data_IF_617782781091
#
_entry.id   IF_617782781091
#
_cell.length_a   1.000
_cell.length_b   1.000
_cell.length_c   1.000
_cell.angle_alpha   90.00
_cell.angle_beta   90.00
_cell.angle_gamma   90.00
#
_symmetry.space_group_name_H-M   'P 1'
#
loop_
_entity.id
_entity.type
_entity.pdbx_description
1 polymer ?
#
# COMPACT_ATOMS: atom_id res chain seq x y z
N UNK A 1 -43.15 -60.76 -2.25
CA UNK A 1 -42.44 -60.21 -2.74
C UNK A 1 -43.57 -58.90 -3.54
N UNK A 2 -42.95 -58.00 -3.18
CA UNK A 2 -43.89 -56.52 -3.39
C UNK A 2 -42.94 -55.86 -4.36
N UNK A 3 -43.54 -55.57 -5.39
CA UNK A 3 -42.77 -54.69 -6.16
C UNK A 3 -43.61 -53.19 -6.00
N UNK A 4 -42.19 -52.33 -6.42
CA UNK A 4 -42.08 -50.35 -5.83
C UNK A 4 -42.24 -49.56 -7.08
N UNK A 5 -43.00 -48.84 -7.39
CA UNK A 5 -43.44 -48.62 -8.76
C UNK A 5 -42.84 -47.20 -9.12
N UNK A 6 -42.11 -46.91 -10.08
CA UNK A 6 -41.26 -45.64 -9.88
C UNK A 6 -42.70 -44.64 -10.84
N UNK A 7 -43.19 -43.89 -10.01
CA UNK A 7 -43.67 -42.62 -10.75
C UNK A 7 -43.08 -41.35 -11.60
N UNK A 8 -43.19 -41.22 -12.99
CA UNK A 8 -42.20 -40.27 -13.38
C UNK A 8 -43.21 -38.95 -13.72
N UNK A 9 -42.77 -38.10 -12.98
CA UNK A 9 -43.95 -36.45 -13.35
C UNK A 9 -42.87 -35.67 -14.08
N UNK A 10 -43.37 -35.40 -15.39
CA UNK A 10 -42.98 -34.37 -16.13
C UNK A 10 -43.44 -33.33 -15.83
N UNK A 11 -43.35 -32.20 -15.43
CA UNK A 11 -44.08 -30.76 -15.61
C UNK A 11 -43.16 -29.77 -16.48
N UNK A 12 -43.56 -29.33 -17.65
CA UNK A 12 -43.39 -28.06 -18.62
C UNK A 12 -43.79 -26.77 -18.00
N UNK A 13 -43.31 -25.77 -18.23
CA UNK A 13 -43.66 -24.19 -18.60
C UNK A 13 -43.94 -23.41 -16.98
N UNK A 14 -43.03 -22.68 -16.70
CA UNK A 14 -43.07 -21.22 -17.15
C UNK A 14 -42.01 -20.02 -16.85
N UNK A 15 -41.47 -19.09 -17.55
CA UNK A 15 -40.76 -18.19 -17.73
C UNK A 15 -41.15 -16.91 -16.53
N UNK A 16 -40.57 -16.45 -15.45
CA UNK A 16 -40.34 -15.65 -14.98
C UNK A 16 -38.54 -15.04 -14.85
N UNK A 17 -38.08 -13.87 -15.46
CA UNK A 17 -36.66 -13.81 -15.47
C UNK A 17 -36.97 -12.72 -14.10
N UNK A 18 -35.35 -12.82 -13.40
CA UNK A 18 -34.80 -12.87 -12.16
C UNK A 18 -33.38 -12.34 -13.00
N UNK A 19 -33.31 -11.03 -13.41
CA UNK A 19 -31.79 -10.80 -13.59
C UNK A 19 -31.31 -10.54 -12.36
N UNK A 20 -30.56 -11.35 -11.68
CA UNK A 20 -29.70 -11.33 -10.74
C UNK A 20 -28.49 -10.18 -11.19
N UNK A 21 -28.67 -9.12 -10.99
CA UNK A 21 -27.10 -8.70 -11.09
C UNK A 21 -26.49 -8.93 -9.78
N UNK A 22 -25.44 -9.94 -10.30
CA UNK A 22 -24.15 -10.10 -9.24
C UNK A 22 -23.36 -8.79 -9.21
N UNK A 23 -23.65 -8.19 -8.11
CA UNK A 23 -22.39 -7.39 -7.90
C UNK A 23 -21.33 -8.11 -7.62
N UNK A 24 -20.77 -8.89 -7.95
CA UNK A 24 -19.80 -9.02 -7.52
C UNK A 24 -19.10 -7.96 -7.28
N UNK A 25 -19.22 -7.72 -6.40
CA UNK A 25 -17.75 -6.84 -5.13
C UNK A 25 -16.65 -8.29 -5.03
N UNK A 26 -15.66 -8.19 -5.43
CA UNK A 26 -14.41 -8.79 -5.35
C UNK A 26 -14.39 -8.96 -3.90
N UNK A 27 -15.10 -10.32 -2.98
CA UNK A 27 -14.58 -10.46 -2.01
C UNK A 27 -12.91 -9.98 -1.70
N UNK A 28 -12.51 -9.05 -1.12
CA UNK A 28 -11.04 -8.92 -0.79
C UNK A 28 -10.76 -9.77 0.17
N UNK A 29 -9.61 -10.84 -0.35
CA UNK A 29 -9.33 -11.21 0.36
C UNK A 29 -8.78 -11.05 1.78
N UNK A 30 -9.39 -11.36 3.02
CA UNK A 30 -9.08 -10.63 3.67
C UNK A 30 -7.52 -11.46 4.31
N UNK A 31 -6.38 -10.45 4.18
CA UNK A 31 -5.04 -10.69 4.43
C UNK A 31 -5.05 -10.57 6.04
N UNK A 32 -4.78 -11.97 6.60
CA UNK A 32 -4.52 -12.21 8.03
C UNK A 32 -3.44 -10.97 8.26
N UNK A 33 -3.39 -9.97 9.13
CA UNK A 33 -2.01 -9.41 9.71
C UNK A 33 -1.20 -9.98 9.56
N UNK A 34 0.18 -9.59 8.89
CA UNK A 34 1.06 -10.24 9.72
C UNK A 34 1.91 -10.27 11.14
N UNK A 35 1.14 -9.08 11.76
CA UNK A 35 0.97 -8.92 13.40
C UNK A 35 0.26 -10.52 14.09
N UNK A 36 -1.07 -10.64 13.42
CA UNK A 36 -1.20 -11.81 14.18
C UNK A 36 -0.25 -13.30 13.78
N UNK A 37 0.85 -13.76 13.12
CA UNK A 37 1.65 -14.47 13.48
C UNK A 37 2.72 -14.78 14.85
N UNK A 38 2.14 -13.35 15.52
CA UNK A 38 3.25 -12.86 16.76
C UNK A 38 1.87 -13.34 18.02
N UNK A 39 0.59 -13.06 17.48
CA UNK A 39 -0.52 -13.71 18.63
C UNK A 39 -0.31 -15.54 18.07
N UNK A 40 -0.56 -15.75 17.17
CA UNK A 40 -0.52 -17.45 16.83
C UNK A 40 0.92 -18.08 18.05
N UNK A 41 1.83 -17.31 17.68
CA UNK A 41 3.14 -18.00 18.24
C UNK A 41 3.00 -18.10 19.47
N UNK A 42 2.42 -16.66 20.57
CA UNK A 42 2.26 -16.39 21.87
C UNK A 42 1.58 -17.78 22.16
N UNK A 43 0.29 -17.99 21.15
CA UNK A 43 -0.85 -18.77 21.97
C UNK A 43 -0.52 -20.40 21.84
N UNK A 44 0.27 -20.51 20.66
CA UNK A 44 0.73 -22.02 20.57
C UNK A 44 1.67 -22.37 21.39
N UNK A 45 2.02 -21.83 22.12
CA UNK A 45 3.17 -22.01 23.19
C UNK A 45 2.65 -22.07 24.65
N UNK A 46 1.41 -21.17 25.04
CA UNK A 46 0.55 -21.03 26.47
C UNK A 46 -0.37 -22.02 26.24
N UNK A 47 -1.07 -22.76 24.94
CA UNK A 47 -1.53 -23.28 25.03
C UNK A 47 -0.91 -25.00 25.71
N UNK A 48 0.24 -25.22 24.65
CA UNK A 48 1.20 -26.20 25.07
C UNK A 48 1.15 -26.62 26.70
N UNK A 49 1.65 -25.32 26.98
CA UNK A 49 2.58 -25.29 28.62
C UNK A 49 0.93 -25.56 29.38
N UNK A 50 0.24 -25.11 29.04
CA UNK A 50 -1.07 -25.12 30.18
C UNK A 50 -2.51 -26.33 29.60
N UNK A 51 -2.05 -26.52 28.84
CA UNK A 51 -2.99 -28.34 28.52
C UNK A 51 -2.71 -29.15 29.42
N UNK A 52 -1.10 -29.27 29.97
CA UNK A 52 -0.78 -30.34 30.88
C UNK A 52 -0.60 -30.40 31.97
N UNK A 53 -1.60 -28.71 32.53
CA UNK A 53 -2.26 -28.34 33.57
C UNK A 53 -3.70 -29.12 33.87
N UNK A 54 -4.47 -29.84 34.17
CA UNK A 54 -5.90 -29.98 34.66
C UNK A 54 -7.46 -28.93 34.02
N UNK A 55 -6.87 -28.24 32.85
CA UNK A 55 -7.59 -27.09 32.22
C UNK A 55 -8.94 -27.89 31.76
N UNK A 56 -9.87 -27.51 31.66
CA UNK A 56 -11.51 -27.39 31.18
C UNK A 56 -11.69 -26.61 29.73
N UNK A 57 -10.88 -25.53 29.82
CA UNK A 57 -10.86 -24.88 28.75
C UNK A 57 -10.14 -23.56 28.58
N UNK A 58 -9.82 -23.30 27.52
CA UNK A 58 -8.28 -22.29 27.36
C UNK A 58 -9.23 -21.33 26.40
N UNK A 59 -9.47 -19.62 27.01
CA UNK A 59 -9.67 -18.93 25.84
C UNK A 59 -8.17 -17.79 25.54
N UNK A 60 -8.10 -17.69 24.42
CA UNK A 60 -6.76 -16.86 23.68
C UNK A 60 -7.18 -15.19 24.10
N UNK A 61 -6.34 -14.61 23.80
CA UNK A 61 -6.17 -13.31 23.78
C UNK A 61 -5.29 -12.84 23.20
N UNK A 62 -5.42 -11.56 22.38
CA UNK A 62 -4.77 -11.06 21.64
C UNK A 62 -3.57 -10.04 22.35
N UNK A 63 -2.32 -9.86 21.38
CA UNK A 63 -1.35 -9.15 21.12
C UNK A 63 -1.52 -8.48 21.53
N UNK A 64 -0.85 -6.69 22.17
CA UNK A 64 -1.11 -5.60 22.08
C UNK A 64 -0.31 -4.82 21.13
N UNK A 65 -1.22 -4.84 19.33
CA UNK A 65 -0.57 -4.50 18.73
C UNK A 65 -0.03 -2.54 18.70
N UNK A 66 -0.75 -2.08 19.78
CA UNK A 66 0.05 -0.90 20.18
C UNK A 66 1.56 -0.85 20.11
N UNK A 67 1.83 -1.29 20.53
CA UNK A 67 3.32 -2.06 20.77
C UNK A 67 4.07 -1.43 19.60
N UNK A 68 3.97 -1.64 18.32
CA UNK A 68 4.43 -1.46 17.10
C UNK A 68 4.44 -0.04 16.53
N UNK A 69 5.41 -0.01 15.99
CA UNK A 69 5.72 1.35 15.27
C UNK A 69 5.80 0.58 13.89
N UNK A 70 5.19 1.06 12.74
CA UNK A 70 5.55 0.79 11.47
C UNK A 70 6.40 1.97 10.42
N UNK A 71 7.77 1.75 9.67
CA UNK A 71 8.60 3.00 9.22
C UNK A 71 8.72 2.13 8.03
N UNK A 72 9.22 2.98 7.18
CA UNK A 72 9.33 2.42 5.41
C UNK A 72 10.39 3.46 5.40
N UNK A 73 11.00 2.26 3.94
CA UNK A 73 12.71 3.08 3.67
C UNK A 73 12.75 2.33 2.10
N UNK A 74 12.95 3.65 1.06
CA UNK A 74 13.57 3.32 -0.19
C UNK A 74 14.02 1.81 -0.12
N UNK A 75 14.09 0.79 -1.41
CA UNK A 75 14.75 0.02 -1.63
C UNK A 75 15.12 -0.56 -2.92
N UNK A 76 16.19 0.52 -3.29
CA UNK A 76 17.16 0.56 -4.50
C UNK A 76 16.95 1.97 -5.06
N UNK A 77 17.40 2.00 -6.63
CA UNK A 77 16.81 3.38 -7.15
C UNK A 77 16.04 3.37 -7.83
N UNK A 78 14.51 4.26 -8.30
CA UNK A 78 13.82 4.23 -9.14
C UNK A 78 14.18 3.82 -10.50
N UNK A 79 13.19 3.24 -11.33
CA UNK A 79 13.48 2.91 -12.65
C UNK A 79 12.59 4.43 -13.44
N UNK A 80 13.09 5.02 -13.90
CA UNK A 80 12.74 6.26 -14.74
C UNK A 80 12.35 5.83 -16.59
N UNK A 81 11.05 5.80 -17.00
CA UNK A 81 11.07 5.69 -18.03
C UNK A 81 11.23 6.88 -18.90
N UNK A 82 11.56 6.48 -20.54
CA UNK A 82 11.40 6.83 -20.88
C UNK A 82 10.01 8.61 -20.95
N UNK A 83 11.01 9.52 -21.79
CA UNK A 83 10.04 10.59 -21.79
C UNK A 83 8.79 10.49 -22.52
N UNK A 84 7.13 10.60 -22.26
CA UNK A 84 6.49 10.67 -23.56
C UNK A 84 5.30 11.75 -23.27
N UNK A 85 5.53 12.39 -24.39
CA UNK A 85 4.66 13.66 -24.85
C UNK A 85 3.17 13.17 -24.61
N UNK A 86 2.18 13.82 -23.94
CA UNK A 86 1.28 14.60 -24.03
C UNK A 86 0.43 15.66 -24.98
N UNK A 87 0.09 14.83 -26.06
CA UNK A 87 -0.16 16.05 -27.03
C UNK A 87 -1.59 16.72 -26.96
N UNK A 88 -1.68 18.04 -27.15
CA UNK A 88 -3.04 18.44 -26.03
C UNK A 88 -3.16 19.42 -27.73
N UNK A 89 -2.70 19.69 -28.62
CA UNK A 89 -3.36 19.92 -29.96
C UNK A 89 -2.24 20.83 -30.77
N UNK A 90 -2.72 21.37 -31.94
CA UNK A 90 -1.79 21.77 -33.03
C UNK A 90 -2.73 23.02 -34.00
N UNK A 91 -2.66 23.78 -34.08
CA UNK A 91 -3.32 24.86 -34.84
C UNK A 91 -3.82 24.56 -36.40
N UNK A 92 -4.46 23.60 -36.85
CA UNK A 92 -4.82 23.20 -37.84
C UNK A 92 -4.53 24.10 -38.93
N UNK A 93 -4.55 25.37 -39.17
CA UNK A 93 -4.46 26.04 -40.46
C UNK A 93 -3.32 26.95 -40.41
N UNK A 94 -2.09 26.55 -39.25
CA UNK A 94 -1.21 27.74 -38.28
C UNK A 94 -1.73 29.30 -38.55
N UNK A 95 -0.78 30.28 -38.22
CA UNK A 95 -1.13 32.10 -38.36
C UNK A 95 0.00 32.16 -39.76
N UNK A 96 -0.67 32.23 -40.61
CA UNK A 96 -0.49 32.77 -42.26
C UNK A 96 -0.17 33.73 -42.26
N UNK A 97 0.91 34.48 -42.34
CA UNK A 97 0.49 35.70 -43.15
C UNK A 97 1.22 35.74 -44.87
N UNK A 98 -0.20 36.48 -45.49
CA UNK A 98 -0.22 36.40 -47.08
C UNK A 98 0.38 37.83 -47.56
N UNK A 99 0.63 38.72 -46.31
CA UNK A 99 0.88 40.15 -47.23
C UNK A 99 2.85 40.03 -47.06
N UNK A 100 2.90 40.96 -48.12
CA UNK A 100 4.45 41.57 -48.19
C UNK A 100 5.25 42.25 -47.07
N UNK A 101 4.53 42.24 -45.80
CA UNK A 101 5.38 42.81 -44.59
C UNK A 101 5.61 41.62 -43.28
N UNK A 102 6.06 42.21 -42.52
CA UNK A 102 5.86 41.24 -41.21
C UNK A 102 4.67 41.89 -40.53
N UNK A 103 3.98 40.48 -39.97
CA UNK A 103 2.22 40.62 -39.31
C UNK A 103 3.08 40.32 -38.10
N UNK A 104 1.90 40.84 -36.72
CA UNK A 104 1.88 40.17 -35.62
C UNK A 104 0.83 39.68 -35.59
N UNK A 105 1.05 38.14 -35.37
CA UNK A 105 -0.08 36.94 -34.53
C UNK A 105 -0.82 36.74 -33.17
N UNK A 106 -1.96 36.75 -32.73
CA UNK A 106 -1.55 36.42 -31.43
C UNK A 106 -2.26 34.86 -31.24
N UNK A 107 -1.64 34.23 -30.34
CA UNK A 107 -1.31 32.69 -30.03
C UNK A 107 -2.18 32.84 -28.65
N UNK A 108 -3.31 32.41 -28.77
CA UNK A 108 -4.21 32.48 -28.00
C UNK A 108 -3.90 31.39 -26.58
N UNK A 109 -4.14 31.66 -25.30
CA UNK A 109 -3.91 31.23 -24.16
C UNK A 109 -4.23 29.97 -23.98
N UNK A 110 -3.75 29.03 -23.49
CA UNK A 110 -3.76 27.30 -23.51
C UNK A 110 -3.83 27.51 -21.66
N UNK A 111 -4.87 26.16 -21.86
CA UNK A 111 -5.43 25.84 -20.54
C UNK A 111 -5.90 24.20 -20.31
N UNK A 112 -5.50 23.24 -19.80
CA UNK A 112 -5.58 22.36 -19.25
C UNK A 112 -5.79 21.34 -17.86
N UNK A 113 -6.38 20.39 -17.32
CA UNK A 113 -6.17 19.92 -16.27
C UNK A 113 -5.54 18.29 -16.75
N UNK A 114 -4.84 17.94 -15.78
CA UNK A 114 -3.62 16.86 -16.33
C UNK A 114 -3.67 16.31 -14.67
N UNK A 115 -4.23 14.85 -14.75
CA UNK A 115 -4.00 14.01 -13.26
C UNK A 115 -2.70 13.34 -13.61
N UNK A 116 -1.75 13.67 -12.19
CA UNK A 116 -0.58 12.72 -11.71
C UNK A 116 -1.54 12.01 -10.75
N UNK A 117 -0.17 10.66 -10.52
CA UNK A 117 -0.94 9.72 -9.78
C UNK A 117 -0.08 9.03 -9.09
N UNK A 118 -0.49 8.69 -7.94
CA UNK A 118 0.75 7.67 -7.31
C UNK A 118 0.18 6.67 -6.42
N UNK A 119 0.58 5.40 -7.07
CA UNK A 119 0.00 4.24 -6.62
C UNK A 119 1.06 3.42 -5.73
N UNK A 120 1.21 2.38 -4.34
CA UNK A 120 1.33 1.95 -3.98
C UNK A 120 0.99 0.33 -3.56
N UNK A 121 1.37 -0.67 -3.27
CA UNK A 121 0.73 -1.97 -3.29
C UNK A 121 1.95 -2.57 -2.08
N UNK A 122 1.25 -3.69 -1.13
CA UNK A 122 2.69 -4.24 -0.46
C UNK A 122 2.32 -6.03 -0.87
N UNK A 123 3.18 -6.60 -0.36
CA UNK A 123 3.05 -7.94 -0.19
C UNK A 123 2.62 -8.22 1.02
N UNK A 124 1.81 -9.24 0.80
CA UNK A 124 0.76 -10.33 2.01
C UNK A 124 2.18 -10.13 3.31
N UNK A 125 3.31 -10.49 3.74
CA UNK A 125 4.01 -10.17 4.75
C UNK A 125 4.36 -8.68 5.34
N UNK A 126 4.04 -7.79 4.19
CA UNK A 126 4.11 -6.44 4.84
C UNK A 126 2.79 -5.85 5.11
N UNK A 127 1.29 -6.77 5.34
CA UNK A 127 0.33 -6.16 5.50
C UNK A 127 0.26 -6.22 7.09
N UNK A 128 0.50 -5.69 8.41
CA UNK A 128 0.76 -5.57 9.56
C UNK A 128 -0.42 -5.16 10.32
N UNK A 129 -1.43 -4.55 9.38
CA UNK A 129 -2.81 -3.98 10.60
C UNK A 129 -2.06 -2.35 11.24
N UNK A 130 -1.68 -1.77 10.99
CA UNK A 130 -1.00 -1.02 11.84
C UNK A 130 -1.87 0.49 11.23
N UNK A 131 -2.65 0.12 9.96
CA UNK A 131 -2.75 1.53 9.27
C UNK A 131 -2.15 2.36 8.26
N UNK A 132 -1.73 3.55 8.21
CA UNK A 132 -0.87 4.30 7.07
C UNK A 132 0.15 4.95 7.58
N UNK A 133 1.16 4.60 6.70
CA UNK A 133 2.47 5.11 6.91
C UNK A 133 3.35 5.88 5.70
N UNK A 134 4.01 7.46 5.73
CA UNK A 134 4.29 7.85 4.80
C UNK A 134 5.76 7.47 4.69
N UNK A 135 6.04 7.12 3.74
CA UNK A 135 7.74 6.76 3.08
C UNK A 135 8.62 7.70 2.06
N UNK A 136 9.37 7.60 2.13
CA UNK A 136 10.29 8.56 1.28
C UNK A 136 10.85 7.64 0.30
N UNK A 137 10.09 8.39 -1.01
CA UNK A 137 10.31 7.38 -2.16
C UNK A 137 11.48 7.58 -2.81
N UNK A 138 11.46 9.34 -3.33
CA UNK A 138 12.83 9.89 -4.40
C UNK A 138 12.48 11.48 -3.78
N UNK A 139 13.76 11.62 -3.64
CA UNK A 139 13.51 13.35 -3.17
C UNK A 139 12.74 13.97 -2.03
N UNK A 140 12.23 14.81 -2.70
CA UNK A 140 11.06 15.36 -1.46
C UNK A 140 9.95 14.42 -1.50
N UNK A 141 9.66 13.19 -3.07
CA UNK A 141 8.46 12.78 -2.44
C UNK A 141 8.38 11.56 -1.81
N UNK A 142 7.44 11.46 -1.33
CA UNK A 142 6.37 10.38 -0.28
C UNK A 142 5.98 9.89 -0.65
N UNK A 143 5.43 8.57 -0.15
CA UNK A 143 4.19 7.94 -0.19
C UNK A 143 3.24 7.76 0.45
N UNK A 144 1.86 7.50 1.00
CA UNK A 144 1.16 7.66 2.00
C UNK A 144 0.89 5.35 1.42
N UNK A 145 1.75 5.01 2.56
CA UNK A 145 1.64 3.25 2.02
C UNK A 145 -0.07 2.78 2.94
N UNK A 146 -0.60 1.83 3.20
CA UNK A 146 -1.95 1.66 3.85
C UNK A 146 -1.10 0.28 4.16
N UNK A 147 -0.59 -0.53 5.29
CA UNK A 147 -0.17 -1.65 5.88
C UNK A 147 -1.06 -2.42 6.27
N UNK A 148 -2.34 -2.26 6.23
CA UNK A 148 -3.55 -2.98 6.57
C UNK A 148 -4.24 -3.44 5.31
N UNK A 149 -3.68 -3.44 4.13
CA UNK A 149 -4.34 -3.73 3.00
C UNK A 149 -2.84 -4.32 2.29
N UNK A 150 -2.75 -5.09 1.39
CA UNK A 150 -2.28 -5.62 0.29
C UNK A 150 -2.55 -4.62 -1.37
N UNK A 151 -4.56 -4.38 -1.14
CA UNK A 151 -4.54 -3.73 -2.29
C UNK A 151 -3.76 -1.98 -2.54
N UNK A 152 -3.64 -2.41 -4.21
CA UNK A 152 -3.00 -1.06 -4.25
C UNK A 152 -4.29 0.11 -4.33
N UNK A 153 -3.02 1.09 -3.23
CA UNK A 153 -3.74 2.27 -2.80
C UNK A 153 -3.35 3.08 -4.15
N UNK A 154 -4.05 3.99 -4.89
CA UNK A 154 -3.60 4.99 -5.41
C UNK A 154 -4.26 6.46 -5.54
N UNK A 155 -3.11 7.87 -5.17
CA UNK A 155 -3.66 8.58 -5.09
C UNK A 155 -3.07 9.74 -6.00
N UNK A 156 -4.47 10.81 -6.32
CA UNK A 156 -4.48 11.35 -7.44
C UNK A 156 -4.59 12.87 -7.25
N UNK A 157 -3.58 13.64 -7.90
CA UNK A 157 -3.85 15.56 -8.21
C UNK A 157 -3.83 15.79 -9.32
N UNK A 158 -4.86 16.75 -9.60
CA UNK A 158 -5.31 17.74 -10.52
C UNK A 158 -4.70 18.44 -10.59
N UNK A 159 -3.76 18.76 -11.74
CA UNK A 159 -2.90 20.02 -11.68
C UNK A 159 -3.73 21.11 -12.83
N UNK A 160 -3.83 22.20 -12.94
CA UNK A 160 -4.20 22.75 -14.14
C UNK A 160 -3.17 23.89 -14.68
N UNK A 161 -2.88 23.14 -15.95
CA UNK A 161 -1.90 24.07 -16.75
C UNK A 161 -2.20 24.65 -17.67
N UNK A 162 -1.53 26.46 -17.15
CA UNK A 162 -2.21 27.14 -18.03
C UNK A 162 -0.45 27.85 -18.51
N UNK A 163 -0.99 28.41 -20.30
CA UNK A 163 0.43 29.65 -20.91
C UNK A 163 -1.15 30.66 -21.03
N UNK A 164 -0.29 31.47 -21.03
CA UNK A 164 -0.72 33.10 -20.88
C UNK A 164 -0.61 33.11 -22.83
N UNK A 165 -1.73 34.46 -23.09
CA UNK A 165 -1.63 34.54 -24.65
C UNK A 165 -0.48 35.32 -25.21
N UNK A 166 0.09 35.07 -26.16
CA UNK A 166 1.22 35.13 -26.70
C UNK A 166 1.42 35.99 -27.88
N UNK A 167 2.41 37.12 -28.50
CA UNK A 167 2.75 37.63 -29.43
C UNK A 167 3.53 36.52 -30.36
N UNK A 168 3.58 36.77 -31.64
CA UNK A 168 4.65 36.14 -32.43
C UNK A 168 4.38 37.14 -33.98
N UNK A 169 5.61 37.27 -34.41
CA UNK A 169 6.09 38.09 -35.48
C UNK A 169 6.27 37.24 -36.39
N UNK A 170 5.47 36.96 -37.67
CA UNK A 170 5.41 35.79 -38.49
C UNK A 170 6.22 36.87 -39.79
N UNK A 171 7.05 36.89 -40.29
CA UNK A 171 7.66 36.99 -41.86
C UNK A 171 6.75 36.91 -42.80
N UNK A 172 6.66 37.68 -44.05
CA UNK A 172 6.04 38.00 -45.34
C UNK A 172 5.80 36.57 -46.01
N UNK A 173 4.71 36.05 -46.32
CA UNK A 173 4.60 35.07 -46.73
C UNK A 173 4.97 33.86 -46.14
N UNK A 174 4.41 33.17 -44.72
CA UNK A 174 5.26 32.59 -43.87
C UNK A 174 4.01 32.21 -43.26
N UNK A 175 3.92 30.80 -42.80
CA UNK A 175 3.21 30.32 -42.22
C UNK A 175 3.65 29.65 -40.83
N UNK A 176 3.17 29.65 -39.90
CA UNK A 176 3.74 29.27 -38.58
C UNK A 176 2.69 28.18 -38.21
N UNK A 177 3.40 27.29 -37.36
CA UNK A 177 2.13 26.23 -36.49
C UNK A 177 2.68 26.68 -34.91
N UNK A 178 1.33 25.77 -34.72
CA UNK A 178 1.77 26.47 -32.45
C UNK A 178 1.56 24.90 -32.09
N UNK A 179 2.18 23.95 -31.94
CA UNK A 179 1.99 22.90 -31.11
C UNK A 179 2.26 22.92 -29.45
N UNK A 180 1.18 22.17 -28.94
CA UNK A 180 1.25 22.04 -27.29
C UNK A 180 1.48 20.78 -26.32
N UNK A 181 2.33 20.33 -25.86
CA UNK A 181 2.54 19.00 -25.25
C UNK A 181 2.84 19.35 -23.95
N UNK A 182 2.96 18.36 -23.11
CA UNK A 182 3.69 17.98 -21.81
C UNK A 182 3.95 16.68 -22.10
N UNK A 183 5.40 16.53 -21.64
CA UNK A 183 6.15 15.43 -21.01
C UNK A 183 5.93 15.16 -19.90
N UNK A 184 5.63 13.56 -19.90
CA UNK A 184 5.49 12.60 -18.56
C UNK A 184 6.22 11.74 -18.09
N UNK A 185 6.64 11.42 -16.99
CA UNK A 185 7.49 10.33 -17.17
C UNK A 185 6.53 9.74 -15.87
N UNK A 186 7.40 8.42 -16.00
CA UNK A 186 6.86 7.17 -14.74
C UNK A 186 8.23 6.97 -13.99
N UNK A 187 8.29 6.79 -12.81
CA UNK A 187 9.00 6.03 -11.88
C UNK A 187 8.52 4.94 -11.60
N UNK A 188 9.23 3.53 -11.54
CA UNK A 188 8.47 2.85 -10.61
C UNK A 188 9.60 2.70 -10.07
N UNK A 189 9.67 1.63 -9.01
CA UNK A 189 10.29 0.95 -7.77
C UNK A 189 10.02 0.40 -6.65
N UNK A 190 10.84 0.38 -5.81
CA UNK A 190 10.45 -0.69 -4.50
C UNK A 190 10.46 0.24 -2.92
N UNK A 191 10.38 -0.24 -2.04
CA UNK A 191 10.36 -0.14 -0.80
C UNK A 191 10.63 -1.29 0.41
N UNK A 192 10.66 -0.91 1.12
CA UNK A 192 11.24 -1.93 2.52
C UNK A 192 10.27 -1.63 3.35
N UNK A 193 9.49 -2.22 4.16
CA UNK A 193 8.57 -1.77 5.84
C UNK A 193 9.27 -2.68 6.69
N UNK A 194 9.27 -2.41 7.81
CA UNK A 194 9.29 -2.67 8.90
C UNK A 194 8.77 -2.33 10.17
N UNK A 195 7.69 -3.29 10.71
CA UNK A 195 6.81 -3.23 11.62
C UNK A 195 7.74 -3.46 12.78
N UNK A 196 8.20 -2.70 13.95
CA UNK A 196 9.00 -2.93 15.21
C UNK A 196 8.20 -2.78 16.54
N UNK A 197 8.69 -3.21 17.49
CA UNK A 197 8.30 -2.35 18.77
C UNK A 197 9.27 -1.31 19.03
N UNK A 198 8.30 -0.34 19.48
CA UNK A 198 8.40 1.23 19.76
C UNK A 198 9.07 1.15 21.51
N UNK A 199 10.23 2.12 21.44
CA UNK A 199 10.79 1.67 22.89
C UNK A 199 11.16 0.72 23.10
N UNK A 200 12.31 0.77 24.00
CA UNK A 200 12.81 -0.79 25.09
C UNK A 200 11.86 -0.78 26.08
N UNK A 201 11.00 -0.67 25.87
CA UNK A 201 9.86 -0.97 27.21
C UNK A 201 9.47 -2.14 27.62
N UNK A 202 8.94 -2.16 28.77
CA UNK A 202 8.95 -3.60 30.15
C UNK A 202 7.63 -4.45 29.22
N UNK A 203 8.43 -5.51 28.72
CA UNK A 203 7.74 -6.94 28.84
C UNK A 203 6.71 -7.18 27.35
N UNK A 204 7.21 -7.70 26.57
CA UNK A 204 6.18 -8.06 25.15
C UNK A 204 5.54 -9.16 26.14
N UNK A 205 4.45 -9.37 26.87
CA UNK A 205 3.46 -10.45 26.99
C UNK A 205 2.37 -11.15 26.09
N UNK A 206 2.19 -12.12 26.73
CA UNK A 206 0.78 -12.63 25.76
C UNK A 206 -0.14 -12.43 26.94
N UNK A 207 -1.34 -12.64 26.82
CA UNK A 207 -2.30 -13.20 28.30
C UNK A 207 -3.64 -14.34 27.21
N UNK A 208 -3.61 -15.25 28.39
CA UNK A 208 -4.27 -16.00 27.94
C UNK A 208 -5.03 -16.12 29.08
N UNK A 209 -6.21 -17.00 28.63
CA UNK A 209 -7.28 -17.28 29.87
C UNK A 209 -7.87 -18.69 30.50
N UNK A 210 -7.75 -19.03 31.40
CA UNK A 210 -7.63 -20.06 32.32
C UNK A 210 -8.80 -20.45 32.91
N UNK A 211 -10.14 -21.36 32.38
CA UNK A 211 -10.67 -21.38 33.48
C UNK A 211 -10.79 -22.67 33.91
N UNK A 212 -11.04 -22.52 35.32
CA UNK A 212 -10.45 -23.01 36.82
C UNK A 212 -12.09 -23.91 37.80
N UNK A 213 -12.20 -24.75 37.88
CA UNK A 213 -13.26 -24.82 38.85
C UNK A 213 -12.78 -24.45 40.28
N UNK A 214 -14.08 -23.80 41.01
CA UNK A 214 -14.32 -23.91 42.31
C UNK A 214 -13.99 -24.15 43.14
N UNK A 215 -14.17 -25.90 42.84
CA UNK A 215 -14.81 -26.73 43.63
C UNK A 215 -15.86 -26.76 44.18
N UNK A 216 -16.68 -26.53 44.05
CA UNK A 216 -18.26 -26.39 44.00
C UNK A 216 -18.94 -26.87 42.71
N UNK A 217 -19.78 -27.52 42.43
CA UNK A 217 -20.73 -28.48 41.62
C UNK A 217 -21.04 -27.94 40.28
N UNK A 218 -20.87 -26.67 40.47
CA UNK A 218 -21.65 -25.75 39.10
C UNK A 218 -20.29 -24.74 38.41
N UNK A 219 -19.72 -23.91 39.90
CA UNK A 219 -18.75 -23.05 39.71
C UNK A 219 -17.78 -23.14 38.70
N UNK A 220 -17.18 -21.51 38.46
CA UNK A 220 -16.12 -21.44 37.45
C UNK A 220 -15.43 -20.47 37.18
N UNK A 221 -14.03 -20.22 37.84
CA UNK A 221 -13.30 -18.96 37.59
C UNK A 221 -12.68 -18.76 36.19
N UNK A 222 -12.77 -17.80 35.61
CA UNK A 222 -11.68 -17.73 34.78
C UNK A 222 -10.27 -16.47 35.13
N UNK A 223 -9.37 -17.06 34.93
CA UNK A 223 -8.54 -16.62 35.06
C UNK A 223 -7.36 -16.21 34.64
N UNK A 224 -6.64 -14.98 34.34
CA UNK A 224 -5.51 -14.16 33.64
C UNK A 224 -4.44 -14.90 33.85
N UNK A 225 -3.75 -15.16 32.92
CA UNK A 225 -2.36 -15.40 33.00
C UNK A 225 -1.62 -14.81 32.04
N UNK A 226 -0.62 -13.64 32.28
CA UNK A 226 0.28 -12.93 31.38
C UNK A 226 1.68 -13.75 31.97
N UNK A 227 2.29 -13.69 30.48
CA UNK A 227 3.52 -14.20 30.52
C UNK A 227 4.35 -13.91 29.07
N UNK A 228 5.73 -13.26 29.55
CA UNK A 228 6.43 -13.13 28.42
C UNK A 228 6.50 -14.28 27.04
N UNK A 229 6.82 -13.45 25.94
CA UNK A 229 6.73 -13.76 24.50
C UNK A 229 8.28 -14.31 24.57
N UNK A 230 9.27 -14.03 25.22
CA UNK A 230 10.71 -14.63 25.36
C UNK A 230 10.05 -16.18 25.98
N UNK A 231 9.74 -16.82 26.63
CA UNK A 231 9.48 -18.34 27.00
C UNK A 231 8.78 -18.74 25.95
N UNK A 232 7.52 -18.26 25.10
CA UNK A 232 7.76 -19.14 23.68
C UNK A 232 8.93 -19.18 22.58
N UNK A 233 10.19 -18.17 22.87
CA UNK A 233 10.84 -17.85 21.93
C UNK A 233 12.01 -19.16 22.52
N UNK A 234 12.18 -19.22 23.58
CA UNK A 234 13.55 -19.97 24.03
C UNK A 234 12.91 -21.42 23.95
N UNK A 235 11.94 -21.55 24.24
CA UNK A 235 11.25 -23.63 23.84
C UNK A 235 10.88 -23.86 22.76
N UNK A 236 10.84 -22.68 21.35
CA UNK A 236 11.07 -22.82 20.10
C UNK A 236 11.43 -22.03 19.03
N UNK A 237 12.06 -21.59 19.06
CA UNK A 237 13.06 -20.68 18.22
C UNK A 237 12.67 -20.74 16.95
N UNK A 238 12.62 -21.94 16.09
CA UNK A 238 12.07 -22.27 14.74
C UNK A 238 10.78 -21.60 14.05
N UNK A 239 9.70 -21.40 15.38
CA UNK A 239 8.45 -21.01 15.17
C UNK A 239 8.22 -19.69 14.83
N UNK A 240 9.36 -18.95 15.35
CA UNK A 240 9.39 -17.25 14.95
C UNK A 240 10.52 -16.99 13.39
N UNK A 241 11.25 -17.49 13.30
CA UNK A 241 12.01 -17.85 12.16
C UNK A 241 11.25 -18.42 11.01
N UNK A 242 10.38 -19.39 11.58
CA UNK A 242 9.22 -19.64 9.94
C UNK A 242 8.29 -18.50 9.50
N UNK A 243 7.74 -18.13 10.76
CA UNK A 243 6.91 -16.92 10.87
C UNK A 243 7.56 -15.59 10.33
N UNK A 244 8.62 -15.44 10.09
CA UNK A 244 9.20 -14.40 9.55
C UNK A 244 9.39 -13.17 10.89
N UNK A 245 9.27 -13.46 12.23
CA UNK A 245 9.50 -12.67 13.09
C UNK A 245 10.72 -13.19 13.80
N UNK A 246 11.38 -11.21 13.49
CA UNK A 246 12.47 -11.64 14.25
C UNK A 246 12.83 -11.08 15.79
N UNK A 247 13.30 -11.68 16.35
CA UNK A 247 13.63 -11.48 17.92
C UNK A 247 15.28 -10.97 17.82
N UNK A 248 14.82 -10.31 19.44
CA UNK A 248 15.75 -9.91 20.06
C UNK A 248 15.55 -9.53 21.34
N UNK A 249 16.29 -9.66 22.21
CA UNK A 249 16.06 -10.09 23.80
C UNK A 249 17.52 -9.53 24.47
N UNK A 250 17.51 -9.05 26.01
CA UNK A 250 18.72 -9.06 26.77
C UNK A 250 18.61 -10.99 27.23
N UNK A 251 17.61 -11.44 27.49
CA UNK A 251 17.92 -13.07 28.23
C UNK A 251 19.36 -13.61 26.69
N UNK A 252 19.17 -14.56 27.56
CA UNK A 252 19.75 -15.62 27.22
C UNK A 252 19.41 -17.07 26.93
N UNK A 253 18.61 -17.22 27.85
CA UNK A 253 18.09 -18.85 28.05
C UNK A 253 16.88 -18.43 28.46
N UNK A 254 15.66 -19.83 28.92
CA UNK A 254 15.09 -19.31 29.36
C UNK A 254 14.59 -19.36 31.02
N UNK A 255 15.69 -19.82 31.70
CA UNK A 255 15.76 -19.30 33.09
C UNK A 255 16.00 -17.91 33.29
N UNK A 256 17.00 -17.32 32.41
CA UNK A 256 17.71 -15.60 32.72
C UNK A 256 16.38 -15.39 31.76
N UNK A 257 15.46 -15.46 30.70
CA UNK A 257 14.14 -14.78 31.18
C UNK A 257 13.30 -14.93 31.81
N UNK A 258 13.29 -15.69 32.63
CA UNK A 258 12.06 -15.80 33.92
C UNK A 258 12.98 -15.04 35.40
N UNK A 259 13.78 -15.54 35.53
CA UNK A 259 14.68 -14.16 36.17
C UNK A 259 14.84 -12.44 36.09
N UNK A 260 14.78 -12.54 35.03
CA UNK A 260 14.46 -11.21 34.09
C UNK A 260 13.21 -10.74 34.62
N UNK A 261 12.18 -11.89 34.21
CA UNK A 261 11.57 -11.24 34.19
C UNK A 261 10.60 -11.14 35.76
N UNK A 262 10.95 -12.23 36.35
CA UNK A 262 9.82 -11.61 38.06
C UNK A 262 11.16 -10.33 38.75
N UNK A 263 12.15 -9.90 37.96
CA UNK A 263 13.20 -8.58 38.23
C UNK A 263 12.47 -7.67 37.17
N UNK A 264 11.23 -7.43 36.59
CA UNK A 264 11.41 -6.39 35.84
C UNK A 264 12.31 -5.88 34.90
N UNK A 265 13.20 -6.19 34.98
CA UNK A 265 14.16 -6.09 34.03
C UNK A 265 14.12 -6.78 32.54
N UNK A 266 13.96 -7.57 31.85
CA UNK A 266 13.39 -8.40 31.11
C UNK A 266 12.89 -7.40 29.55
N UNK A 267 13.89 -6.99 28.76
CA UNK A 267 13.54 -6.39 27.49
C UNK A 267 13.90 -6.77 26.48
N UNK A 268 12.70 -6.68 25.45
CA UNK A 268 12.71 -7.61 23.83
C UNK A 268 12.00 -6.78 22.83
N UNK A 269 12.48 -7.52 21.83
CA UNK A 269 12.17 -6.61 20.61
C UNK A 269 11.89 -7.43 19.66
N UNK A 270 10.54 -7.37 18.74
CA UNK A 270 10.02 -7.98 18.02
C UNK A 270 10.25 -7.09 16.26
N UNK A 271 10.41 -7.59 15.48
CA UNK A 271 10.30 -7.03 14.45
C UNK A 271 9.69 -8.31 13.27
N UNK A 272 9.26 -7.12 12.05
CA UNK A 272 8.39 -8.16 10.93
C UNK A 272 8.82 -6.94 9.67
N UNK A 273 9.32 -7.67 8.49
CA UNK A 273 9.87 -6.70 7.10
C UNK A 273 8.58 -7.67 6.38
N UNK A 274 8.46 -6.44 5.26
CA UNK A 274 8.08 -6.98 4.19
C UNK A 274 8.52 -6.26 3.10
N UNK A 275 8.24 -6.55 2.12
CA UNK A 275 8.21 -5.55 0.77
C UNK A 275 7.68 -4.81 0.30
N UNK A 276 7.32 -3.75 -0.82
CA UNK A 276 5.94 -3.11 -1.47
C UNK A 276 6.68 -2.26 -3.04
N UNK A 277 5.84 -2.00 -3.48
CA UNK A 277 6.36 -1.10 -5.01
C UNK A 277 5.79 -0.01 -5.07
N UNK A 278 6.11 0.59 -6.14
CA UNK A 278 5.23 1.85 -6.69
C UNK A 278 5.30 2.66 -7.44
N UNK A 279 4.41 3.20 -7.95
CA UNK A 279 4.63 3.76 -9.32
C UNK A 279 3.97 5.53 -9.11
N UNK A 280 4.98 6.43 -9.68
CA UNK A 280 4.80 7.63 -9.58
C UNK A 280 4.68 8.16 -10.66
N UNK A 281 3.13 8.76 -11.61
CA UNK A 281 3.08 8.88 -12.96
C UNK A 281 3.39 10.65 -12.25
N UNK A 282 4.24 11.71 -12.70
CA UNK A 282 3.85 13.02 -12.97
C UNK A 282 4.11 13.90 -14.58
N UNK A 283 4.07 14.89 -14.78
CA UNK A 283 3.88 15.66 -16.27
C UNK A 283 5.33 16.58 -15.56
N UNK A 284 6.37 16.90 -16.39
CA UNK A 284 8.02 17.15 -15.96
C UNK A 284 7.47 19.20 -16.60
N UNK A 285 7.55 18.71 -17.80
CA UNK A 285 8.14 20.25 -18.68
C UNK A 285 6.34 20.56 -19.47
N UNK A 286 6.00 21.24 -19.49
CA UNK A 286 5.04 21.45 -20.67
C UNK A 286 5.33 22.97 -21.48
N UNK A 287 5.02 22.47 -22.70
CA UNK A 287 5.87 23.24 -23.89
C UNK A 287 4.55 23.55 -24.68
N UNK A 288 5.02 25.09 -25.15
CA UNK A 288 4.46 25.82 -26.31
C UNK A 288 5.20 25.86 -27.36
N UNK A 289 5.36 24.96 -28.37
CA UNK A 289 6.28 25.47 -29.31
C UNK A 289 5.79 26.04 -30.58
N UNK A 290 6.16 27.29 -31.49
CA UNK A 290 6.14 27.86 -32.70
C UNK A 290 7.16 27.22 -33.24
N UNK A 291 6.99 26.80 -34.38
CA UNK A 291 7.56 26.44 -35.59
C UNK A 291 7.05 27.00 -37.34
N UNK A 292 8.06 26.73 -37.92
CA UNK A 292 8.15 27.35 -39.37
C UNK A 292 7.86 26.63 -40.08
N UNK A 293 6.27 26.07 -40.59
CA UNK A 293 5.61 24.77 -41.16
C UNK A 293 5.99 24.12 -42.19
N UNK A 294 6.88 24.94 -43.01
CA UNK A 294 7.97 25.05 -44.24
C UNK A 294 8.69 24.31 -44.13
N UNK A 295 9.90 24.14 -43.10
CA UNK A 295 10.89 23.44 -42.49
C UNK A 295 10.16 22.80 -41.28
N UNK A 296 10.00 22.87 -40.76
CA UNK A 296 9.19 22.13 -39.51
C UNK A 296 10.80 22.98 -38.23
N UNK A 297 11.29 23.86 -39.02
CA UNK A 297 12.12 24.70 -37.51
C UNK A 297 11.30 24.71 -36.76
N UNK A 298 11.66 24.72 -35.10
CA UNK A 298 11.46 25.79 -34.13
C UNK A 298 11.61 27.09 -33.95
N UNK A 299 10.66 28.06 -33.91
CA UNK A 299 11.00 29.63 -33.97
C UNK A 299 11.25 29.64 -32.50
N UNK A 300 10.29 29.78 -31.74
CA UNK A 300 10.28 29.94 -30.55
C UNK A 300 9.61 28.69 -29.34
N UNK A 301 9.96 28.31 -28.24
CA UNK A 301 10.02 27.22 -27.56
C UNK A 301 9.55 27.94 -26.21
N UNK A 302 8.25 27.77 -25.00
CA UNK A 302 8.34 28.53 -24.01
C UNK A 302 7.85 27.20 -23.36
N UNK A 303 8.95 26.88 -22.03
CA UNK A 303 8.91 25.83 -21.44
C UNK A 303 8.17 26.63 -20.01
N UNK A 304 7.79 25.58 -19.16
CA UNK A 304 7.11 25.74 -17.44
C UNK A 304 7.43 24.16 -17.09
N UNK A 305 8.72 24.45 -16.52
CA UNK A 305 8.71 23.21 -14.95
C UNK A 305 7.41 23.12 -14.27
N UNK A 306 6.86 21.60 -14.32
CA UNK A 306 5.28 21.34 -13.49
C UNK A 306 6.09 21.17 -12.18
N UNK A 307 7.25 20.14 -11.99
CA UNK A 307 7.74 19.52 -10.60
C UNK A 307 9.22 20.21 -10.08
N UNK A 308 8.19 20.95 -8.87
CA UNK A 308 9.84 20.94 -7.81
C UNK A 308 9.85 20.17 -7.14
#
# INVERSE_FOLDING_TARGET
>A
MKKLIILLFVFCGYMIGITSFSNTASASSEVTPALTKIDWIGNTYYKNVLEHGNIKRLKYNTFNTDLFNVSGTKNGEPIRTDIEPIYFGETKKGLVNNTDEEQTFSVPSFSKSVTYSKSTSISKNASFGLGKVEIPLLNELSATVNTSSTDTNTETETVTITSPSQSVKVPAHKTYGVKVYLNRIKYTGQFKLKASTWRNYEEITATVVRRVPTGHHTGYLDEKITYPIDYAYYKNTANFKENGVNYSSNSTSLEDAQEKYKNGTLRTTLSLEGDGEYTIENGTDFHVVIYDMSNNRTIKQYDKSIIE
#
